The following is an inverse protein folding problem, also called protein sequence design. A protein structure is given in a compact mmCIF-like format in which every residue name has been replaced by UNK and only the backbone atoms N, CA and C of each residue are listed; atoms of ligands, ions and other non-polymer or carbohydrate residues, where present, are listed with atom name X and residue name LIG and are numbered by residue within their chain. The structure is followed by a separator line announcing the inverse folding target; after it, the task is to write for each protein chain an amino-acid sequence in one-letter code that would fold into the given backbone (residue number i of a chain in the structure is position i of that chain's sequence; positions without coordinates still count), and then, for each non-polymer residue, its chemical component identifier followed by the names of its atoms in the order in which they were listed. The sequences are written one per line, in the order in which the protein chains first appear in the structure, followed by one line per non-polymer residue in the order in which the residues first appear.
data_IF_684878963432
#
_entry.id   IF_684878963432
#
_cell.length_a   1.000
_cell.length_b   1.000
_cell.length_c   1.000
_cell.angle_alpha   90.00
_cell.angle_beta   90.00
_cell.angle_gamma   90.00
#
_symmetry.space_group_name_H-M   'P 1'
#
loop_
_entity.id
_entity.type
_entity.pdbx_description
1 polymer ?
#
# COMPACT_ATOMS: atom_id res chain seq x y z
N UNK A 1 33.07 0.09 -10.77
CA UNK A 1 31.82 0.83 -10.52
C UNK A 1 30.71 0.26 -11.25
N UNK A 2 30.03 -1.04 -10.11
CA UNK A 2 28.59 -1.66 -11.04
C UNK A 2 27.90 -0.05 -11.14
N UNK A 3 27.22 -0.09 -12.29
CA UNK A 3 26.12 1.47 -12.45
C UNK A 3 25.06 0.38 -12.07
N UNK A 4 24.67 0.68 -10.97
CA UNK A 4 23.25 -0.09 -10.28
C UNK A 4 21.90 0.75 -10.99
N UNK A 5 21.24 0.29 -11.98
CA UNK A 5 20.53 0.44 -12.82
C UNK A 5 19.33 1.15 -11.91
N UNK A 6 18.86 2.40 -12.56
CA UNK A 6 17.46 3.14 -12.00
C UNK A 6 16.42 1.69 -11.40
N UNK A 7 15.86 1.85 -10.59
CA UNK A 7 14.50 1.47 -9.83
C UNK A 7 13.73 0.67 -11.09
N UNK A 8 13.37 -0.56 -11.36
CA UNK A 8 11.75 -0.69 -11.97
C UNK A 8 10.52 0.68 -11.94
N UNK A 9 10.18 0.91 -13.24
CA UNK A 9 8.76 1.75 -12.93
C UNK A 9 7.66 1.30 -12.93
N UNK A 10 7.69 -0.29 -13.06
CA UNK A 10 6.27 -1.01 -13.48
C UNK A 10 6.59 -2.46 -13.23
N UNK A 11 5.84 -3.43 -13.41
CA UNK A 11 6.11 -4.98 -12.69
C UNK A 11 6.35 -5.32 -14.06
N UNK A 12 6.43 -5.19 -15.61
CA UNK A 12 6.92 -5.67 -16.65
C UNK A 12 8.46 -5.58 -16.51
N UNK A 13 9.09 -3.95 -15.97
CA UNK A 13 10.64 -4.16 -15.84
C UNK A 13 10.72 -4.29 -14.98
N UNK A 14 10.46 -4.97 -14.03
CA UNK A 14 11.04 -4.99 -12.33
C UNK A 14 11.43 -6.85 -12.77
N UNK A 15 10.09 -7.75 -13.57
CA UNK A 15 9.97 -9.04 -14.10
C UNK A 15 11.02 -9.49 -15.35
N UNK A 16 11.98 -8.06 -16.03
CA UNK A 16 12.53 -8.61 -16.74
C UNK A 16 14.15 -7.81 -16.55
N UNK A 17 13.92 -7.25 -15.29
CA UNK A 17 15.34 -7.29 -14.92
C UNK A 17 16.08 -8.26 -14.53
N UNK A 18 17.31 -8.84 -14.37
CA UNK A 18 18.72 -8.79 -13.97
C UNK A 18 18.22 -9.58 -12.41
N UNK A 19 17.61 -8.56 -11.72
CA UNK A 19 17.14 -8.93 -10.31
C UNK A 19 15.56 -9.32 -10.09
N UNK A 20 14.98 -9.99 -11.02
CA UNK A 20 13.74 -10.51 -10.64
C UNK A 20 13.42 -11.52 -9.76
N UNK A 21 14.31 -12.31 -9.39
CA UNK A 21 14.12 -13.14 -8.16
C UNK A 21 14.19 -12.41 -6.76
N UNK A 22 14.42 -10.90 -6.94
CA UNK A 22 14.62 -9.83 -5.00
C UNK A 22 13.74 -9.45 -5.44
N UNK A 23 13.21 -8.97 -6.68
CA UNK A 23 11.70 -8.10 -6.86
C UNK A 23 10.70 -8.82 -6.38
N UNK A 24 10.14 -10.37 -6.54
CA UNK A 24 9.75 -11.29 -6.97
C UNK A 24 9.43 -11.85 -5.37
N UNK A 25 10.63 -11.61 -4.81
CA UNK A 25 10.63 -11.92 -3.17
C UNK A 25 10.34 -10.94 -2.34
N UNK A 26 10.36 -9.47 -2.47
CA UNK A 26 10.18 -8.82 -1.91
C UNK A 26 8.08 -8.36 -2.22
N UNK A 27 8.19 -8.15 -3.39
CA UNK A 27 6.62 -8.44 -3.63
C UNK A 27 5.71 -9.50 -3.19
N UNK A 28 5.93 -10.56 -2.95
CA UNK A 28 5.41 -11.53 -2.05
C UNK A 28 5.41 -11.66 -0.49
N UNK A 29 6.39 -10.67 -0.23
CA UNK A 29 6.62 -10.31 1.49
C UNK A 29 5.27 -9.09 1.64
N UNK A 30 5.47 -8.25 0.39
CA UNK A 30 4.17 -7.25 0.29
C UNK A 30 2.52 -7.90 0.70
N UNK A 31 2.42 -8.54 -0.46
CA UNK A 31 1.25 -9.52 -0.55
C UNK A 31 0.95 -10.05 1.14
N UNK A 32 2.00 -11.23 1.41
CA UNK A 32 1.62 -12.03 2.72
C UNK A 32 1.37 -10.88 3.93
N UNK A 33 2.15 -9.29 3.79
CA UNK A 33 2.08 -8.84 5.23
C UNK A 33 0.72 -7.86 4.96
N UNK A 34 0.05 -7.23 4.04
CA UNK A 34 -1.41 -7.18 3.90
C UNK A 34 -2.34 -8.08 3.99
N UNK A 35 -2.26 -9.07 3.37
CA UNK A 35 -3.22 -10.32 3.87
C UNK A 35 -3.32 -10.72 5.31
N UNK A 36 -1.93 -10.95 5.72
CA UNK A 36 -1.84 -11.03 7.49
C UNK A 36 -2.66 -9.72 8.07
N UNK A 37 -2.37 -8.93 7.58
CA UNK A 37 -3.10 -7.55 8.20
C UNK A 37 -4.74 -7.64 7.93
N UNK A 38 -4.64 -7.96 6.93
CA UNK A 38 -6.76 -8.80 6.68
C UNK A 38 -7.16 -6.88 5.86
N UNK A 39 -6.25 -6.83 4.90
CA UNK A 39 -6.08 -5.49 4.18
C UNK A 39 -7.84 -5.36 2.83
N UNK A 40 -7.96 -6.61 2.34
CA UNK A 40 -8.78 -7.03 1.62
C UNK A 40 -9.57 -8.70 1.57
N UNK A 41 -10.97 -8.90 1.19
CA UNK A 41 -11.05 -10.26 1.11
C UNK A 41 -10.98 -10.09 -0.43
N UNK A 42 -10.99 -11.79 -1.00
CA UNK A 42 -11.24 -12.01 -2.26
C UNK A 42 -12.62 -12.18 -2.13
N UNK A 43 -13.57 -11.54 -3.74
CA UNK A 43 -15.09 -11.71 -3.85
C UNK A 43 -15.11 -11.95 -5.22
N UNK A 44 -16.14 -12.81 -5.28
CA UNK A 44 -17.03 -12.83 -6.68
C UNK A 44 -17.21 -11.24 -7.33
N UNK A 45 -16.58 -11.04 -8.59
CA UNK A 45 -16.46 -9.80 -9.27
C UNK A 45 -18.18 -9.54 -9.36
N UNK A 46 -18.92 -8.46 -8.64
CA UNK A 46 -19.89 -8.00 -9.02
C UNK A 46 -20.16 -7.41 -10.30
N UNK A 47 -21.60 -7.56 -10.94
CA UNK A 47 -21.87 -7.37 -12.53
C UNK A 47 -21.42 -6.11 -12.24
N UNK A 48 -20.92 -5.17 -13.21
CA UNK A 48 -21.16 -3.43 -13.21
C UNK A 48 -20.57 -3.04 -12.23
N UNK A 49 -19.78 -3.62 -11.23
CA UNK A 49 -18.66 -2.69 -10.16
C UNK A 49 -17.64 -2.06 -11.13
N UNK A 50 -17.24 -0.86 -10.85
CA UNK A 50 -16.38 -0.32 -10.47
C UNK A 50 -14.93 -0.84 -9.60
N UNK A 51 -13.90 -1.53 -10.48
CA UNK A 51 -13.02 -1.53 -9.99
C UNK A 51 -11.45 -0.67 -9.95
N UNK A 52 -11.08 -0.01 -9.13
CA UNK A 52 -9.65 0.76 -9.15
C UNK A 52 -8.65 -0.24 -9.86
N UNK A 53 -8.09 0.00 -10.29
CA UNK A 53 -6.20 -0.47 -10.57
C UNK A 53 -5.58 -0.60 -9.00
N UNK A 54 -4.48 -1.28 -9.50
CA UNK A 54 -3.45 -1.16 -8.26
C UNK A 54 -2.10 -1.44 -8.96
N UNK A 55 -0.98 -1.00 -8.46
CA UNK A 55 0.51 -0.33 -9.61
C UNK A 55 1.44 -1.02 -8.26
N UNK A 56 2.60 -1.73 -8.39
CA UNK A 56 3.19 -1.69 -7.99
C UNK A 56 4.52 -0.58 -7.89
N UNK A 57 5.09 -0.37 -7.05
CA UNK A 57 6.42 0.53 -6.86
C UNK A 57 7.03 -0.01 -6.02
N UNK A 58 8.41 -0.39 -7.01
CA UNK A 58 9.78 -0.71 -6.86
C UNK A 58 10.94 0.32 -6.02
N UNK A 59 11.19 0.03 -5.51
CA UNK A 59 12.57 1.01 -4.64
C UNK A 59 13.93 0.01 -3.99
N UNK A 60 14.67 0.72 -4.26
CA UNK A 60 16.18 0.23 -3.42
C UNK A 60 16.40 0.77 -2.23
N UNK A 61 16.24 0.18 -1.66
CA UNK A 61 17.06 1.02 -0.28
C UNK A 61 18.53 0.49 0.34
N UNK A 62 19.24 1.94 0.46
CA UNK A 62 20.27 1.90 0.37
C UNK A 62 21.12 2.24 1.80
N UNK A 63 21.94 1.42 2.89
CA UNK A 63 22.67 2.21 3.41
C UNK A 63 23.27 3.71 3.89
N UNK A 64 23.46 3.90 4.38
CA UNK A 64 24.21 5.18 4.51
C UNK A 64 25.51 5.05 3.73
N UNK A 65 26.18 4.51 3.94
CA UNK A 65 27.45 4.21 3.13
C UNK A 65 27.43 3.69 1.48
N UNK A 66 25.82 3.63 1.11
CA UNK A 66 25.50 3.40 -0.43
C UNK A 66 25.65 2.13 -0.39
N UNK A 67 25.86 1.11 0.36
CA UNK A 67 25.58 -0.28 -0.15
C UNK A 67 23.89 -0.88 -0.36
N UNK A 68 23.81 -2.05 -0.70
CA UNK A 68 22.44 -2.68 -1.16
C UNK A 68 22.07 -2.51 0.66
N UNK A 69 21.19 -2.09 0.61
CA UNK A 69 20.36 -2.53 2.09
C UNK A 69 19.37 -3.44 2.09
N UNK A 70 18.40 -3.41 1.25
CA UNK A 70 17.35 -4.11 0.60
C UNK A 70 16.84 -3.89 -0.48
N UNK A 71 15.52 -4.45 -0.67
CA UNK A 71 14.54 -4.40 -2.26
C UNK A 71 13.47 -3.85 -1.53
N UNK A 72 12.73 -2.95 -1.75
CA UNK A 72 11.33 -2.44 -0.87
C UNK A 72 10.32 -2.09 -2.43
N UNK A 73 9.45 -3.37 -2.11
CA UNK A 73 8.01 -3.42 -3.10
C UNK A 73 6.78 -2.82 -2.14
N UNK A 74 5.81 -2.09 -2.70
CA UNK A 74 4.64 -1.87 -1.95
C UNK A 74 3.82 -1.99 -3.55
N UNK A 75 2.44 -2.15 -2.87
CA UNK A 75 1.54 -2.25 -3.77
C UNK A 75 0.47 -0.99 -2.83
N UNK A 76 -0.15 -0.38 -4.33
CA UNK A 76 -0.84 1.04 -3.99
C UNK A 76 -1.93 0.77 -5.14
N UNK A 77 -3.13 1.29 -4.43
CA UNK A 77 -4.30 1.94 -5.33
C UNK A 77 -4.01 2.79 -6.46
N UNK A 78 -4.37 2.75 -7.36
CA UNK A 78 -4.94 4.09 -8.51
C UNK A 78 -5.43 4.65 -8.08
N UNK A 79 -5.50 5.97 -6.94
CA UNK A 79 -6.28 7.02 -6.11
C UNK A 79 -7.09 7.78 -6.96
N UNK A 80 -6.37 8.00 -8.40
CA UNK A 80 -6.17 8.45 -9.58
C UNK A 80 -7.47 8.52 -10.13
N UNK A 81 -7.45 7.16 -10.66
CA UNK A 81 -9.39 6.60 -10.66
C UNK A 81 -10.55 6.74 -9.44
N UNK A 82 -10.18 7.34 -8.40
CA UNK A 82 -11.24 7.28 -7.52
C UNK A 82 -12.04 8.36 -8.36
N UNK A 83 -13.35 8.49 -7.63
CA UNK A 83 -14.27 8.95 -7.92
C UNK A 83 -15.31 9.75 -6.47
N UNK A 84 -14.92 10.97 -6.58
CA UNK A 84 -15.82 11.92 -5.51
C UNK A 84 -17.44 11.23 -5.10
N UNK A 85 -17.81 11.17 -3.34
CA UNK A 85 -18.94 10.52 -3.76
C UNK A 85 -19.15 9.48 -3.69
N UNK A 86 -18.66 8.86 -4.42
CA UNK A 86 -18.72 7.28 -4.72
C UNK A 86 -17.28 6.40 -3.76
N UNK A 87 -16.08 6.83 -4.08
CA UNK A 87 -15.38 6.14 -3.68
C UNK A 87 -14.28 6.89 -2.39
N UNK A 88 -14.60 8.08 -2.31
CA UNK A 88 -14.14 8.79 -0.60
C UNK A 88 -15.16 10.02 -0.91
N UNK A 89 -15.04 10.57 0.39
CA UNK A 89 -16.30 11.95 0.54
C UNK A 89 -14.97 12.41 1.16
N UNK A 90 -14.06 12.71 2.58
CA UNK A 90 -13.03 13.44 2.35
C UNK A 90 -11.80 12.92 2.71
N UNK A 91 -10.78 13.83 2.59
CA UNK A 91 -9.45 13.51 2.06
C UNK A 91 -8.54 14.40 3.37
N UNK A 92 -9.08 15.16 3.68
CA UNK A 92 -8.07 16.01 4.75
C UNK A 92 -7.57 15.14 5.52
N UNK A 93 -6.04 15.30 5.64
CA UNK A 93 -5.65 14.20 7.00
C UNK A 93 -4.70 15.83 8.35
N UNK A 94 -4.82 15.27 8.87
CA UNK A 94 -4.20 16.77 9.75
C UNK A 94 -2.83 16.10 9.91
N UNK A 95 -2.02 17.44 9.43
CA UNK A 95 -1.10 17.84 9.45
C UNK A 95 -0.77 18.59 10.63
N UNK A 96 0.79 17.92 11.53
CA UNK A 96 1.24 18.93 12.40
C UNK A 96 1.96 20.18 12.29
N UNK A 97 1.76 21.71 12.26
CA UNK A 97 2.14 22.18 11.94
C UNK A 97 3.47 22.51 12.65
N UNK A 98 4.67 23.18 11.92
CA UNK A 98 5.97 22.94 12.38
C UNK A 98 6.07 23.75 13.52
N UNK A 99 4.89 25.04 13.51
CA UNK A 99 5.35 26.01 14.59
C UNK A 99 4.88 25.20 16.57
N UNK A 100 3.29 24.45 16.05
CA UNK A 100 3.23 23.41 16.89
C UNK A 100 4.67 22.04 17.56
N UNK A 101 5.58 21.88 16.60
CA UNK A 101 6.02 20.97 16.37
C UNK A 101 7.39 21.15 17.42
N UNK A 102 8.09 22.76 16.82
CA UNK A 102 8.98 23.48 17.63
C UNK A 102 8.72 23.94 18.67
N UNK A 103 7.29 23.85 19.61
CA UNK A 103 6.84 24.11 20.66
C UNK A 103 6.75 23.35 21.21
N UNK A 104 6.33 22.08 20.88
CA UNK A 104 6.45 20.48 21.81
C UNK A 104 8.18 20.37 22.03
N UNK A 105 8.89 20.97 21.33
CA UNK A 105 10.33 20.53 21.57
C UNK A 105 11.06 21.42 22.33
N UNK A 106 10.56 22.86 22.32
CA UNK A 106 10.85 23.50 23.14
C UNK A 106 10.45 23.28 24.77
N UNK A 107 9.05 22.69 24.58
CA UNK A 107 8.78 22.26 26.06
C UNK A 107 9.72 20.96 27.06
N UNK A 108 9.81 19.97 25.47
CA UNK A 108 10.91 19.03 25.83
C UNK A 108 12.14 19.47 26.46
N UNK A 109 12.57 20.67 25.92
CA UNK A 109 13.72 20.80 26.45
C UNK A 109 13.71 21.76 27.98
N UNK A 110 12.61 22.34 27.96
CA UNK A 110 12.57 23.12 29.43
C UNK A 110 12.76 22.37 30.60
N UNK A 111 11.52 21.27 30.32
CA UNK A 111 10.96 20.62 31.49
C UNK A 111 11.87 19.24 31.36
N UNK A 112 12.84 19.19 30.41
CA UNK A 112 14.23 17.96 30.71
C UNK A 112 13.50 16.83 30.21
N UNK A 113 12.38 16.59 29.47
CA UNK A 113 12.06 15.72 29.08
C UNK A 113 12.73 15.13 27.87
N UNK A 114 12.81 13.71 27.97
CA UNK A 114 13.32 13.11 26.17
C UNK A 114 12.15 13.06 25.35
N UNK A 115 12.95 13.95 24.19
CA UNK A 115 11.69 13.59 23.30
C UNK A 115 12.20 12.44 22.26
N UNK A 116 11.44 11.59 20.95
CA UNK A 116 11.77 10.95 20.80
C UNK A 116 10.70 10.75 19.51
N UNK A 117 11.02 10.64 18.23
CA UNK A 117 10.48 10.20 17.21
C UNK A 117 10.86 8.83 16.40
N UNK A 118 9.71 8.61 15.43
CA UNK A 118 9.82 7.11 14.79
C UNK A 118 8.77 7.89 13.78
N UNK A 119 8.91 6.59 12.59
CA UNK A 119 8.13 6.42 11.46
C UNK A 119 7.23 5.21 11.34
N UNK A 120 5.93 5.17 11.55
CA UNK A 120 5.34 4.07 11.75
C UNK A 120 5.24 3.10 10.19
N UNK A 121 5.63 2.15 10.50
CA UNK A 121 5.75 0.71 9.31
C UNK A 121 4.14 0.62 8.91
N UNK A 122 3.76 0.64 7.82
CA UNK A 122 2.98 0.48 7.44
C UNK A 122 1.60 1.31 7.88
N UNK A 123 1.81 2.71 8.36
CA UNK A 123 0.35 3.26 8.76
C UNK A 123 -0.76 3.27 8.06
N UNK A 124 -0.71 3.32 7.06
CA UNK A 124 -2.07 3.67 6.18
C UNK A 124 -2.78 2.42 5.87
N UNK A 125 -2.26 1.06 6.45
CA UNK A 125 -2.78 -0.16 5.97
C UNK A 125 -3.27 -0.29 7.30
N UNK A 126 -2.87 0.08 8.85
CA UNK A 126 -3.51 -0.44 9.81
C UNK A 126 -4.76 0.22 9.86
N UNK A 127 -4.96 1.32 9.20
CA UNK A 127 -6.60 2.16 9.34
C UNK A 127 -7.43 1.44 8.85
N UNK A 128 -8.50 1.62 9.56
CA UNK A 128 -9.85 0.58 8.75
C UNK A 128 -10.57 1.86 7.99
N UNK A 129 -11.23 1.03 6.62
CA UNK A 129 -11.46 1.77 5.90
C UNK A 129 -13.14 2.41 6.12
N UNK A 130 -13.44 3.58 5.24
CA UNK A 130 -14.38 3.88 5.67
C UNK A 130 -15.81 2.96 5.75
N UNK A 131 -16.71 2.93 6.65
CA UNK A 131 -18.21 1.88 6.51
C UNK A 131 -18.80 1.89 5.53
N UNK A 132 -19.09 3.24 4.56
CA UNK A 132 -20.51 3.64 4.07
C UNK A 132 -19.66 3.37 2.55
N UNK A 133 -18.36 2.89 2.51
CA UNK A 133 -17.70 2.83 1.03
C UNK A 133 -17.01 1.57 0.67
N UNK A 134 -17.27 1.27 -0.30
CA UNK A 134 -17.26 -0.13 -0.85
C UNK A 134 -16.01 0.48 -1.95
N UNK A 135 -14.59 -0.29 -1.70
CA UNK A 135 -13.39 -0.08 -2.75
C UNK A 135 -12.93 -1.50 -3.44
N UNK A 136 -13.16 -1.32 -4.38
CA UNK A 136 -12.75 -2.71 -4.88
C UNK A 136 -11.63 -2.31 -5.91
N UNK A 137 -10.49 -3.45 -5.81
CA UNK A 137 -9.41 -3.61 -6.80
C UNK A 137 -9.72 -4.87 -7.81
N UNK A 138 -9.21 -4.38 -9.02
CA UNK A 138 -8.16 -5.52 -10.08
C UNK A 138 -7.34 -6.50 -8.77
N UNK A 139 -7.28 -7.72 -9.50
CA UNK A 139 -5.99 -8.39 -8.89
C UNK A 139 -5.42 -8.25 -9.18
N UNK A 140 -3.76 -7.50 -8.48
CA UNK A 140 -2.70 -6.94 -8.78
C UNK A 140 -2.19 -8.39 -9.66
N UNK A 141 -1.05 -7.95 -10.71
CA UNK A 141 -0.32 -8.42 -11.36
C UNK A 141 0.61 -9.51 -10.39
N UNK A 142 1.06 -10.77 -10.73
CA UNK A 142 2.05 -11.16 -9.78
C UNK A 142 1.62 -12.01 -8.38
N UNK A 143 0.35 -11.30 -7.86
CA UNK A 143 -0.21 -11.72 -6.97
C UNK A 143 -1.18 -13.68 -7.36
N UNK A 144 -1.01 -14.70 -6.69
CA UNK A 144 -1.54 -15.90 -6.81
C UNK A 144 -2.38 -16.29 -6.24
N UNK A 145 -3.63 -16.54 -6.71
CA UNK A 145 -4.52 -16.98 -6.50
C UNK A 145 -5.24 -18.42 -6.09
N UNK A 146 -5.37 -18.97 -5.17
CA UNK A 146 -5.58 -20.32 -4.94
C UNK A 146 -7.00 -21.05 -5.76
N UNK A 147 -6.68 -21.75 -6.41
CA UNK A 147 -7.86 -22.67 -6.98
C UNK A 147 -9.11 -22.67 -6.13
N UNK A 148 -9.08 -23.09 -4.94
CA UNK A 148 -10.07 -23.21 -3.78
C UNK A 148 -10.25 -22.47 -3.88
N UNK A 149 -10.14 -20.97 -3.92
CA UNK A 149 -10.56 -19.77 -3.11
C UNK A 149 -11.47 -19.07 -4.57
N UNK A 150 -10.98 -20.27 -5.83
CA UNK A 150 -12.05 -19.82 -6.65
C UNK A 150 -13.27 -20.42 -7.04
N UNK A 151 -12.88 -21.65 -6.77
CA UNK A 151 -14.24 -22.69 -6.61
C UNK A 151 -15.22 -22.71 -5.26
N UNK A 152 -14.71 -21.96 -4.13
CA UNK A 152 -15.74 -21.73 -2.64
C UNK A 152 -16.23 -20.20 -3.57
N UNK A 153 -16.02 -19.05 -4.29
CA UNK A 153 -16.62 -18.53 -4.77
C UNK A 153 -17.08 -18.66 -6.14
N UNK A 154 -17.16 -20.22 -6.54
CA UNK A 154 -18.08 -20.49 -8.08
C UNK A 154 -17.42 -19.88 -9.25
N UNK A 155 -16.23 -19.70 -9.18
CA UNK A 155 -15.87 -19.11 -10.31
C UNK A 155 -14.80 -19.35 -11.12
N UNK A 156 -14.78 -19.27 -12.66
CA UNK A 156 -14.33 -20.41 -12.97
C UNK A 156 -12.19 -19.54 -13.55
N UNK A 157 -12.53 -18.50 -13.55
CA UNK A 157 -10.82 -17.92 -13.25
C UNK A 157 -10.72 -16.23 -12.46
N UNK A 158 -9.50 -16.05 -12.48
CA UNK A 158 -9.22 -14.62 -11.66
C UNK A 158 -9.59 -13.86 -11.85
N UNK A 159 -10.16 -13.09 -13.32
CA UNK A 159 -10.40 -12.05 -13.75
C UNK A 159 -12.25 -12.04 -13.13
N UNK A 160 -12.49 -13.27 -12.72
CA UNK A 160 -14.21 -13.31 -12.21
C UNK A 160 -14.09 -12.57 -10.57
N UNK A 161 -13.08 -12.31 -10.32
CA UNK A 161 -12.88 -12.05 -8.70
C UNK A 161 -11.96 -10.77 -8.73
N UNK A 162 -12.47 -10.11 -7.60
CA UNK A 162 -12.28 -9.02 -7.13
C UNK A 162 -11.46 -8.60 -5.99
N UNK A 163 -10.29 -7.59 -5.41
CA UNK A 163 -10.24 -7.54 -4.11
C UNK A 163 -10.90 -6.61 -3.07
N UNK A 164 -11.87 -6.50 -2.38
CA UNK A 164 -12.35 -6.18 -1.59
C UNK A 164 -11.92 -5.58 -0.38
N UNK A 165 -12.00 -3.96 -0.67
CA UNK A 165 -11.10 -3.40 0.76
C UNK A 165 -11.59 -3.65 1.82
N UNK A 166 -10.95 -4.16 3.04
CA UNK A 166 -11.33 -4.23 4.53
C UNK A 166 -10.75 -3.17 5.10
N UNK A 167 -9.52 -2.86 4.88
CA UNK A 167 -8.53 -1.53 5.21
C UNK A 167 -7.95 -0.73 4.18
N UNK A 168 -7.56 0.33 5.16
CA UNK A 168 -7.13 1.82 3.70
C UNK A 168 -5.62 1.01 3.06
N UNK A 169 -5.80 1.21 1.69
CA UNK A 169 -4.71 1.29 1.15
C UNK A 169 -3.77 1.74 0.60
N UNK A 170 -2.02 2.20 0.46
CA UNK A 170 -1.75 3.14 -0.01
C UNK A 170 -2.07 3.49 -1.42
N UNK A 171 -1.88 4.95 -1.45
CA UNK A 171 -2.35 5.56 -3.11
C UNK A 171 -4.07 6.36 -3.16
N UNK A 172 -4.78 5.31 -1.95
CA UNK A 172 -6.09 6.19 -1.71
C UNK A 172 -6.13 7.12 -1.60
N UNK A 173 -7.46 8.42 -2.23
CA UNK A 173 -7.14 9.59 -1.67
C UNK A 173 -7.15 9.93 -0.23
N UNK A 174 -7.91 9.06 0.85
CA UNK A 174 -8.55 9.23 1.89
C UNK A 174 -7.56 8.61 2.83
N UNK A 175 -6.38 7.79 2.50
CA UNK A 175 -5.56 6.90 3.61
C UNK A 175 -4.98 7.58 4.29
N UNK A 176 -4.32 8.90 3.88
CA UNK A 176 -3.58 9.68 5.10
C UNK A 176 -4.57 10.34 6.46
N UNK A 177 -5.93 10.78 5.72
CA UNK A 177 -7.07 11.23 7.09
C UNK A 177 -7.30 9.81 7.29
N UNK A 178 -7.51 8.55 7.35
CA UNK A 178 -7.83 7.44 7.85
C UNK A 178 -6.85 6.54 8.85
N UNK A 179 -5.05 7.21 8.73
CA UNK A 179 -4.40 7.04 9.68
C UNK A 179 -4.57 8.00 10.85
N UNK A 180 -4.90 9.16 10.94
CA UNK A 180 -4.94 10.09 11.63
C UNK A 180 -6.18 9.91 12.60
N UNK A 181 -7.15 8.92 12.64
CA UNK A 181 -8.41 8.96 13.18
C UNK A 181 -8.21 7.64 14.40
#
# INVERSE_FOLDING_TARGET
MASFSEDPKNYTEAMNSDRVADWSKAMAEEISALEANNTWEIVAKPRHAKLLHSKWVFKTKKHVDGTLERFKTRLVACGNEQEYGVDYVDTFSAALEGLSARIVLALSRKYNVPARHGDVPNAYVGAEKEPDLEILLHVPRGMMVNTETLADLGVANERQIALRLRKSLYGLKQSGRLWAL
#
